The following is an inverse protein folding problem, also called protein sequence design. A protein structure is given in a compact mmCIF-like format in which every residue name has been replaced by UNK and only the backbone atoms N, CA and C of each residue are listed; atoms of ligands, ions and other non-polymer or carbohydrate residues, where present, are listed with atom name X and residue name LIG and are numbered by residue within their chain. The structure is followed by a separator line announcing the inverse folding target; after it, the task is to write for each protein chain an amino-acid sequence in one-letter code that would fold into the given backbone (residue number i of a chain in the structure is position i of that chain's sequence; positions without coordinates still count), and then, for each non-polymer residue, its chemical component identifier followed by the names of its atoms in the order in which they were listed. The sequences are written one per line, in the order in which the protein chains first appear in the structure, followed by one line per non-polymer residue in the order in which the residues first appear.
data_IF_417317499132
#
_entry.id   IF_417317499132
#
_cell.length_a   1.000
_cell.length_b   1.000
_cell.length_c   1.000
_cell.angle_alpha   90.00
_cell.angle_beta   90.00
_cell.angle_gamma   90.00
#
_symmetry.space_group_name_H-M   'P 1'
#
loop_
_entity.id
_entity.type
_entity.pdbx_description
1 polymer ?
#
# COMPACT_ATOMS: atom_id res chain seq x y z
N UNK A 1 -10.10 -10.68 -4.60
CA UNK A 1 -9.27 -10.51 -3.31
C UNK A 1 -9.33 -11.55 -3.78
N UNK A 2 -8.04 -12.24 -3.26
CA UNK A 2 -7.52 -13.91 -2.34
C UNK A 2 -6.80 -13.81 -1.22
N UNK A 3 -7.36 -14.53 -0.43
CA UNK A 3 -6.79 -15.20 1.04
C UNK A 3 -5.65 -15.62 1.07
N UNK A 4 -4.41 -14.88 1.09
CA UNK A 4 -3.14 -16.40 0.90
C UNK A 4 -2.43 -16.51 2.75
N UNK A 5 -3.31 -16.23 3.64
CA UNK A 5 -3.30 -16.81 5.16
C UNK A 5 -4.22 -16.05 5.54
N UNK A 6 -4.15 -16.63 6.61
CA UNK A 6 -5.60 -15.63 8.00
C UNK A 6 -5.05 -14.36 8.28
N UNK A 7 -6.20 -13.58 7.56
CA UNK A 7 -6.52 -12.56 7.97
C UNK A 7 -5.60 -11.65 6.67
N UNK A 8 -4.51 -12.26 5.56
CA UNK A 8 -3.70 -11.38 4.67
C UNK A 8 -4.33 -11.86 3.51
N UNK A 9 -5.00 -10.72 2.61
CA UNK A 9 -5.49 -10.96 1.77
C UNK A 9 -4.34 -9.80 0.69
N UNK A 10 -4.55 -11.03 -0.91
CA UNK A 10 -3.83 -9.83 -1.61
C UNK A 10 -4.83 -9.20 -2.82
N UNK A 11 -4.97 -8.58 -3.66
CA UNK A 11 -6.01 -8.14 -3.71
C UNK A 11 -5.44 -6.78 -5.45
N UNK A 12 -6.60 -6.32 -5.77
CA UNK A 12 -6.71 -5.43 -7.47
C UNK A 12 -7.41 -3.80 -6.57
N UNK A 13 -7.31 -2.72 -7.27
CA UNK A 13 -7.92 -1.85 -7.16
C UNK A 13 -9.39 -1.52 -6.82
N UNK A 14 -10.20 -2.48 -7.10
CA UNK A 14 -11.95 -2.94 -7.28
C UNK A 14 -11.96 -3.26 -5.61
N UNK A 15 -11.31 -4.75 -5.42
CA UNK A 15 -11.21 -5.05 -4.04
C UNK A 15 -10.96 -3.87 -3.22
N UNK A 16 -10.41 -3.01 -3.28
CA UNK A 16 -9.97 -2.25 -2.06
C UNK A 16 -11.36 -0.72 -2.42
N UNK A 17 -11.79 -0.93 -3.65
CA UNK A 17 -12.77 0.40 -3.26
C UNK A 17 -14.02 0.22 -3.46
N UNK A 18 -14.69 -1.21 -3.56
CA UNK A 18 -15.88 -2.03 -3.22
C UNK A 18 -15.86 -2.51 -2.57
N UNK A 19 -15.17 -3.67 -1.70
CA UNK A 19 -15.28 -4.65 -0.81
C UNK A 19 -14.44 -3.91 0.86
N UNK A 20 -13.46 -2.81 0.88
CA UNK A 20 -12.73 -2.85 1.81
C UNK A 20 -12.99 -1.20 2.39
N UNK A 21 -12.82 -0.53 1.56
CA UNK A 21 -12.35 0.73 1.76
C UNK A 21 -13.25 1.60 2.86
N UNK A 22 -14.57 0.92 3.40
CA UNK A 22 -15.70 1.64 4.03
C UNK A 22 -15.65 0.26 5.55
N UNK A 23 -14.72 -0.56 5.33
CA UNK A 23 -15.35 -1.99 6.19
C UNK A 23 -14.35 -1.61 7.36
N UNK A 24 -14.74 -1.60 8.36
CA UNK A 24 -14.16 -1.65 9.71
C UNK A 24 -13.10 -2.79 10.06
N UNK A 25 -12.04 -3.04 11.02
CA UNK A 25 -11.51 -3.98 11.31
C UNK A 25 -10.34 -4.62 10.21
N UNK A 26 -10.07 -3.67 9.06
CA UNK A 26 -8.93 -3.82 8.30
C UNK A 26 -8.05 -2.10 8.09
N UNK A 27 -6.96 -3.41 7.89
CA UNK A 27 -5.76 -2.43 7.63
C UNK A 27 -5.26 -2.54 5.70
N UNK A 28 -4.62 -1.37 5.37
CA UNK A 28 -4.54 -1.44 4.23
C UNK A 28 -3.28 -1.06 3.60
N UNK A 29 -2.57 -1.68 2.97
CA UNK A 29 -1.60 -1.48 1.81
C UNK A 29 -1.34 -1.07 0.66
N UNK A 30 -1.46 0.26 0.31
CA UNK A 30 -1.93 0.60 -0.70
C UNK A 30 -0.51 1.03 -1.93
N UNK A 31 0.04 -0.44 -2.26
CA UNK A 31 1.30 -0.85 -2.99
C UNK A 31 1.68 -0.08 -4.28
N UNK A 32 1.12 1.00 -4.73
CA UNK A 32 0.88 1.70 -5.34
C UNK A 32 0.88 3.22 -5.65
N UNK A 33 1.48 3.70 -6.44
CA UNK A 33 1.75 5.36 -6.20
C UNK A 33 0.34 6.12 -6.99
N UNK A 34 -0.32 5.45 -8.07
CA UNK A 34 -1.52 5.98 -8.70
C UNK A 34 -2.80 4.94 -8.15
N UNK A 35 -3.70 5.63 -8.00
CA UNK A 35 -4.15 6.95 -7.62
C UNK A 35 -3.79 7.45 -5.90
N UNK A 36 -3.40 6.55 -4.82
CA UNK A 36 -3.64 6.58 -3.61
C UNK A 36 -2.28 7.62 -2.69
N UNK A 37 -0.97 6.96 -3.48
CA UNK A 37 0.12 7.96 -2.80
C UNK A 37 -0.04 9.54 -3.54
N UNK A 38 -0.23 9.48 -4.54
CA UNK A 38 -0.33 11.54 -5.47
C UNK A 38 -1.64 11.90 -4.59
N UNK A 39 -3.06 11.29 -4.71
CA UNK A 39 -3.91 11.92 -4.20
C UNK A 39 -4.27 12.28 -2.78
N UNK A 40 -3.58 11.30 -1.84
CA UNK A 40 -2.46 11.69 -0.61
C UNK A 40 -2.31 12.94 -0.23
N UNK A 41 -0.97 12.99 -1.38
CA UNK A 41 0.29 14.13 -0.91
C UNK A 41 -0.48 15.20 -2.20
N UNK A 42 -0.95 15.08 -2.86
CA UNK A 42 -2.02 15.87 -3.85
C UNK A 42 -0.84 16.60 -5.22
N UNK A 43 0.51 15.92 -5.01
CA UNK A 43 1.09 16.95 -6.57
C UNK A 43 0.76 16.48 -7.62
N UNK A 44 1.26 17.49 -8.38
CA UNK A 44 0.60 17.24 -9.91
C UNK A 44 1.48 16.91 -10.71
N UNK A 45 3.24 17.25 -10.67
CA UNK A 45 4.51 16.66 -11.47
C UNK A 45 4.00 15.32 -11.88
N UNK A 46 4.84 14.56 -12.20
CA UNK A 46 4.94 13.27 -12.80
C UNK A 46 4.93 12.22 -11.26
N UNK A 47 6.03 13.11 -10.67
CA UNK A 47 5.93 12.03 -9.02
C UNK A 47 6.21 13.15 -7.93
N UNK A 48 5.96 12.59 -6.66
CA UNK A 48 6.34 13.29 -5.48
C UNK A 48 7.63 14.21 -5.50
N UNK A 49 7.17 15.51 -4.98
CA UNK A 49 9.11 15.78 -4.95
C UNK A 49 10.30 15.06 -4.37
N UNK A 50 11.14 15.56 -4.73
CA UNK A 50 12.38 14.08 -3.95
C UNK A 50 12.36 14.55 -2.55
N UNK A 51 12.45 15.66 -2.00
CA UNK A 51 12.41 16.42 -0.99
C UNK A 51 11.73 16.63 -0.17
N UNK A 52 10.19 16.06 -0.53
CA UNK A 52 9.17 15.60 0.26
C UNK A 52 9.57 14.61 1.58
N UNK A 53 9.45 14.84 2.92
CA UNK A 53 9.32 13.78 3.52
C UNK A 53 8.79 12.38 3.75
N UNK A 54 7.26 12.35 2.81
CA UNK A 54 6.67 11.35 3.07
C UNK A 54 7.29 11.40 1.25
N UNK A 55 8.09 11.31 0.65
CA UNK A 55 8.28 11.11 -0.90
C UNK A 55 7.94 9.19 -1.22
N UNK A 56 8.58 8.32 -0.40
CA UNK A 56 8.80 7.04 -0.39
C UNK A 56 7.29 6.55 -0.27
N UNK A 57 6.56 6.90 1.33
CA UNK A 57 5.84 6.32 2.07
C UNK A 57 5.14 7.05 2.73
N UNK A 58 4.04 7.10 3.19
CA UNK A 58 3.17 7.52 4.52
C UNK A 58 2.22 6.71 5.07
N UNK A 59 2.12 7.12 6.83
CA UNK A 59 0.78 6.20 7.39
C UNK A 59 -0.04 7.41 8.08
N UNK A 60 -1.33 7.09 7.35
CA UNK A 60 -2.28 7.74 8.20
C UNK A 60 -3.51 6.81 8.12
N UNK A 61 -3.56 6.51 9.38
CA UNK A 61 -4.21 5.54 10.47
C UNK A 61 -4.04 4.19 10.15
N UNK A 62 -5.31 3.61 9.87
CA UNK A 62 -4.86 2.29 9.27
C UNK A 62 -4.35 1.92 7.75
N UNK A 63 -3.96 2.70 7.07
CA UNK A 63 -3.79 2.72 5.88
C UNK A 63 -2.05 3.53 5.61
N UNK A 64 -2.02 2.49 4.71
CA UNK A 64 -0.11 2.83 4.69
C UNK A 64 0.24 3.04 2.53
N UNK A 65 1.05 4.03 2.38
CA UNK A 65 0.61 4.55 0.69
C UNK A 65 1.91 4.57 0.41
N UNK A 66 2.41 3.56 -0.59
CA UNK A 66 3.59 3.72 -1.04
C UNK A 66 3.82 4.20 -2.46
N UNK A 67 5.01 5.21 -2.83
CA UNK A 67 5.13 5.20 -3.86
C UNK A 67 5.71 4.59 -4.23
N UNK A 68 5.10 3.80 -4.98
CA UNK A 68 5.87 2.51 -5.64
C UNK A 68 5.14 2.39 -6.76
N UNK A 69 6.00 2.26 -8.25
CA UNK A 69 5.98 2.05 -9.48
C UNK A 69 5.96 0.45 -9.70
N UNK A 70 5.39 0.13 -10.79
CA UNK A 70 5.44 -1.69 -11.30
C UNK A 70 7.28 -1.28 -12.18
N UNK A 71 8.18 -1.89 -12.05
CA UNK A 71 9.84 -1.98 -12.06
C UNK A 71 10.41 -3.41 -12.62
N UNK A 72 10.92 -3.60 -13.62
CA UNK A 72 11.46 -4.64 -13.55
C UNK A 72 12.50 -5.45 -12.84
N UNK A 73 13.54 -4.33 -12.65
CA UNK A 73 14.68 -4.62 -11.75
C UNK A 73 14.32 -4.02 -10.19
N UNK A 74 14.43 -4.97 -8.91
CA UNK A 74 13.46 -4.60 -8.16
C UNK A 74 14.97 -3.97 -7.52
N UNK A 75 16.09 -3.37 -7.92
CA UNK A 75 17.20 -2.62 -7.17
C UNK A 75 16.79 -1.02 -7.10
N UNK A 76 15.37 -0.52 -8.05
CA UNK A 76 14.34 0.36 -8.15
C UNK A 76 13.34 0.50 -6.63
N UNK A 77 13.13 -0.85 -6.02
CA UNK A 77 12.04 -0.76 -5.19
C UNK A 77 13.41 -0.64 -3.85
N UNK A 78 13.05 0.89 -3.12
CA UNK A 78 13.55 1.45 -1.76
C UNK A 78 13.63 0.00 -0.77
N UNK A 79 14.41 -0.45 -0.05
CA UNK A 79 14.71 -1.65 1.15
C UNK A 79 13.67 -1.19 2.30
N UNK A 80 13.90 0.67 2.39
CA UNK A 80 12.76 1.17 3.43
C UNK A 80 10.80 0.75 3.27
N UNK A 81 10.97 0.74 1.93
CA UNK A 81 9.35 0.40 1.47
C UNK A 81 8.89 -0.85 1.92
N UNK A 82 9.50 -2.03 1.57
CA UNK A 82 10.05 -2.93 1.83
C UNK A 82 9.38 -3.46 3.74
N UNK A 83 10.94 -2.96 4.29
CA UNK A 83 10.86 -3.05 5.64
C UNK A 83 9.66 -2.14 6.34
N UNK A 84 8.98 -1.02 5.76
CA UNK A 84 8.05 -0.53 6.25
C UNK A 84 6.44 -1.38 6.15
N UNK A 85 6.40 -1.67 5.12
CA UNK A 85 5.10 -2.15 4.63
C UNK A 85 5.12 -3.62 5.26
N UNK A 86 6.02 -4.66 5.55
CA UNK A 86 6.43 -5.93 6.91
C UNK A 86 5.77 -5.47 7.92
N UNK A 87 6.79 -4.24 8.34
CA UNK A 87 6.33 -4.47 9.75
C UNK A 87 4.79 -3.93 9.97
N UNK A 88 4.03 -2.84 9.10
CA UNK A 88 2.89 -2.36 9.30
C UNK A 88 1.87 -3.96 9.09
N UNK A 89 2.27 -4.79 8.61
CA UNK A 89 1.28 -5.93 8.18
C UNK A 89 1.59 -6.65 8.90
N UNK A 90 2.62 -7.11 9.71
CA UNK A 90 3.21 -8.24 10.87
C UNK A 90 2.10 -7.20 12.35
N UNK A 91 2.46 -6.27 12.58
CA UNK A 91 1.30 -5.17 13.64
C UNK A 91 0.08 -5.57 13.49
N UNK A 92 -0.40 -5.19 12.11
CA UNK A 92 -1.72 -5.57 12.19
C UNK A 92 -2.35 -6.71 12.05
N UNK A 93 -1.77 -8.39 11.74
CA UNK A 93 -2.05 -9.29 11.91
C UNK A 93 -1.88 -9.36 13.46
N UNK A 94 -0.92 -9.23 14.25
CA UNK A 94 -0.59 -9.22 15.76
C UNK A 94 -2.08 -8.77 16.59
N UNK A 95 -2.49 -7.36 16.10
CA UNK A 95 -3.69 -6.99 16.56
C UNK A 95 -5.33 -7.31 15.88
N UNK A 96 -5.08 -8.64 15.67
CA UNK A 96 -6.23 -9.29 14.93
C UNK A 96 -6.93 -8.16 13.34
N UNK A 97 -6.67 -7.73 13.08
CA UNK A 97 -6.90 -6.80 11.72
C UNK A 97 -6.62 -7.52 11.21
N UNK A 98 -7.24 -7.41 9.44
CA UNK A 98 -7.28 -7.79 8.08
C UNK A 98 -6.28 -7.17 7.66
N UNK A 99 -5.78 -7.97 6.95
CA UNK A 99 -4.89 -6.97 5.55
C UNK A 99 -4.78 -6.98 4.67
N UNK A 100 -5.63 -5.76 4.00
CA UNK A 100 -5.55 -5.68 2.24
C UNK A 100 -4.31 -5.10 1.33
N UNK A 101 -3.03 -5.89 1.19
CA UNK A 101 -2.02 -5.76 0.39
C UNK A 101 -2.37 -5.83 -1.12
N UNK A 102 -2.49 -4.47 -1.55
CA UNK A 102 -3.15 -4.10 -3.42
C UNK A 102 -2.16 -2.98 -4.19
N UNK A 103 -2.21 -3.99 -5.12
CA UNK A 103 -1.68 -2.22 -6.39
C UNK A 103 -2.74 -2.13 -7.18
N UNK A 104 -2.94 -1.72 -8.33
CA UNK A 104 -3.86 -1.44 -9.56
C UNK A 104 -4.38 -2.67 -9.76
N UNK A 105 -3.79 -3.73 -9.99
CA UNK A 105 -3.79 -5.32 -10.73
C UNK A 105 -3.77 -5.91 -10.04
N UNK A 106 -3.47 -6.69 -8.64
CA UNK A 106 -3.17 -6.90 -7.24
C UNK A 106 -2.02 -8.02 -7.85
N UNK A 107 -1.24 -7.97 -9.20
CA UNK A 107 -0.65 -9.25 -9.58
C UNK A 107 1.18 -9.04 -8.99
N UNK A 108 1.77 -8.17 -8.81
CA UNK A 108 2.93 -7.51 -8.52
C UNK A 108 3.26 -6.97 -7.22
N UNK A 109 3.46 -5.89 -6.95
CA UNK A 109 3.81 -4.93 -6.15
C UNK A 109 3.25 -5.23 -4.46
#
# INVERSE_FOLDING_TARGET
MIEICPNLFVGDQDDYEQNVKYQSGWRVVHACKEPYHRQLLGYKTRGAPKDHPEYLLVTRGKRLYLNLVDVEDPAYVAKEIMDNALSFIDEALKGGDKVLVHCIQGESR
#
